data_IF_140538434883
#
_entry.id   IF_140538434883
#
_cell.length_a   1.000
_cell.length_b   1.000
_cell.length_c   1.000
_cell.angle_alpha   90.00
_cell.angle_beta   90.00
_cell.angle_gamma   90.00
#
_symmetry.space_group_name_H-M   'P 1'
#
loop_
_entity.id
_entity.type
_entity.pdbx_description
1 polymer ?
#
# COMPACT_ATOMS: atom_id res chain seq x y z
N UNK A 1 -14.45 11.41 -21.33
CA UNK A 1 -13.19 10.50 -21.68
C UNK A 1 -13.26 9.45 -20.41
N UNK A 2 -13.76 8.06 -21.30
CA UNK A 2 -13.68 7.06 -20.38
C UNK A 2 -12.21 7.09 -19.68
N UNK A 3 -12.22 7.00 -18.41
CA UNK A 3 -11.26 6.54 -18.28
C UNK A 3 -10.56 4.97 -17.64
N UNK A 4 -9.98 5.12 -18.72
CA UNK A 4 -9.49 3.24 -18.83
C UNK A 4 -8.40 2.92 -17.89
N UNK A 5 -9.09 1.96 -17.31
CA UNK A 5 -8.13 0.84 -16.26
C UNK A 5 -7.48 -0.19 -17.25
N UNK A 6 -5.68 0.14 -17.09
CA UNK A 6 -4.73 -0.70 -17.49
C UNK A 6 -4.94 -2.27 -16.58
N UNK A 7 -5.21 -2.95 -17.08
CA UNK A 7 -5.17 -4.50 -16.31
C UNK A 7 -3.82 -5.23 -16.33
N UNK A 8 -3.27 -5.36 -15.19
CA UNK A 8 -1.89 -6.28 -15.37
C UNK A 8 -2.07 -7.48 -14.49
N UNK A 9 -1.62 -8.23 -14.91
CA UNK A 9 -1.79 -9.52 -14.05
C UNK A 9 -1.10 -9.58 -12.59
N UNK A 10 -1.76 -9.54 -11.74
CA UNK A 10 -1.99 -9.41 -10.54
C UNK A 10 -2.22 -8.19 -9.66
N UNK A 11 -2.67 -6.97 -10.75
CA UNK A 11 -3.18 -5.66 -10.14
C UNK A 11 -3.93 -4.56 -11.26
N UNK A 12 -4.25 -4.09 -11.47
CA UNK A 12 -4.77 -2.72 -12.59
C UNK A 12 -4.74 -1.41 -12.08
N UNK A 13 -4.22 -0.63 -13.01
CA UNK A 13 -4.19 1.02 -12.56
C UNK A 13 -4.99 1.72 -13.30
N UNK A 14 -4.94 3.11 -12.81
CA UNK A 14 -5.35 4.10 -13.58
C UNK A 14 -4.53 5.50 -13.18
N UNK A 15 -4.33 6.14 -14.25
CA UNK A 15 -3.39 7.03 -14.62
C UNK A 15 -4.19 8.60 -15.04
N UNK A 16 -5.06 9.52 -14.06
CA UNK A 16 -6.10 10.03 -14.48
C UNK A 16 -6.10 11.33 -15.58
N UNK A 17 -4.66 11.38 -15.79
CA UNK A 17 -4.17 12.90 -15.96
C UNK A 17 -3.81 12.03 -17.48
N UNK A 18 -3.47 10.94 -17.79
CA UNK A 18 -2.81 10.71 -19.09
C UNK A 18 -1.66 10.84 -19.16
N UNK A 19 -0.41 11.15 -18.01
CA UNK A 19 0.93 11.18 -17.87
C UNK A 19 1.67 9.79 -18.48
N UNK A 20 2.61 9.48 -19.00
CA UNK A 20 3.74 8.31 -18.54
C UNK A 20 3.80 8.05 -17.27
N UNK A 21 3.95 6.53 -17.68
CA UNK A 21 3.89 6.03 -15.90
C UNK A 21 5.62 6.25 -15.32
N UNK A 22 6.44 6.66 -16.21
CA UNK A 22 7.99 7.33 -15.74
C UNK A 22 7.95 8.96 -15.16
N UNK A 23 6.73 9.35 -15.35
CA UNK A 23 6.54 10.69 -14.96
C UNK A 23 5.49 10.65 -13.60
N UNK A 24 5.41 9.80 -13.11
CA UNK A 24 4.28 10.03 -12.05
C UNK A 24 5.33 9.46 -10.61
N UNK A 25 4.47 10.26 -10.01
CA UNK A 25 5.44 10.64 -8.90
C UNK A 25 4.59 9.68 -7.41
N UNK A 26 3.47 9.51 -7.64
CA UNK A 26 2.90 9.42 -6.26
C UNK A 26 2.12 7.92 -6.99
N UNK A 27 2.04 6.82 -6.05
CA UNK A 27 0.73 5.88 -6.00
C UNK A 27 0.12 5.27 -5.54
N UNK A 28 -0.88 5.76 -5.31
CA UNK A 28 -2.17 5.55 -4.60
C UNK A 28 -2.47 4.01 -4.28
N UNK A 29 -2.32 3.23 -3.41
CA UNK A 29 -2.80 1.74 -3.38
C UNK A 29 -4.17 1.65 -2.75
N UNK A 30 -5.15 1.08 -3.28
CA UNK A 30 -6.56 0.41 -2.50
C UNK A 30 -6.59 -1.32 -2.99
N UNK A 31 -7.49 -1.73 -2.41
CA UNK A 31 -8.33 -2.71 -2.45
C UNK A 31 -8.99 -3.29 -4.05
N UNK A 32 -9.79 -1.98 -4.23
CA UNK A 32 -11.09 -2.32 -5.45
C UNK A 32 -10.91 -1.08 -6.05
N UNK A 33 -11.43 -0.79 -6.82
CA UNK A 33 -11.69 0.47 -8.00
C UNK A 33 -12.87 1.28 -7.47
N UNK A 34 -13.97 0.92 -6.92
CA UNK A 34 -14.61 1.42 -5.79
C UNK A 34 -14.41 2.36 -5.04
N UNK A 35 -13.13 1.92 -4.13
CA UNK A 35 -12.39 3.06 -3.28
C UNK A 35 -11.90 4.26 -3.90
N UNK A 36 -11.25 3.93 -5.20
CA UNK A 36 -10.69 4.84 -5.78
C UNK A 36 -11.59 6.31 -6.48
N UNK A 37 -13.12 5.62 -6.80
CA UNK A 37 -13.84 6.88 -7.49
C UNK A 37 -14.68 7.64 -6.20
N UNK A 38 -14.31 7.16 -4.65
CA UNK A 38 -14.36 8.35 -3.97
C UNK A 38 -13.37 8.94 -3.24
N UNK A 39 -12.21 8.83 -3.87
CA UNK A 39 -10.67 9.80 -3.14
C UNK A 39 -10.66 10.36 -4.55
N UNK A 40 -11.13 10.38 -5.83
CA UNK A 40 -11.40 11.19 -7.03
C UNK A 40 -12.36 12.09 -6.43
N UNK A 41 -13.45 11.90 -5.82
CA UNK A 41 -14.46 12.87 -6.08
C UNK A 41 -14.06 14.09 -4.71
N UNK A 42 -13.75 13.44 -3.78
CA UNK A 42 -13.46 14.39 -2.89
C UNK A 42 -11.86 15.37 -2.52
N UNK A 43 -11.49 15.00 -3.89
CA UNK A 43 -9.94 15.61 -3.91
C UNK A 43 -9.72 16.76 -5.35
N UNK A 44 -9.77 18.02 -4.94
CA UNK A 44 -9.09 18.81 -5.83
C UNK A 44 -8.33 18.51 -6.77
N UNK A 45 -8.75 18.88 -8.00
CA UNK A 45 -7.46 18.15 -9.58
C UNK A 45 -6.31 18.17 -9.52
N UNK A 46 -5.66 19.27 -8.50
CA UNK A 46 -4.25 19.59 -8.51
C UNK A 46 -3.40 18.45 -7.99
N UNK A 47 -3.99 17.57 -6.91
CA UNK A 47 -3.55 16.55 -5.96
C UNK A 47 -3.11 15.25 -6.58
N UNK A 48 -3.92 15.12 -7.92
CA UNK A 48 -3.31 14.02 -8.06
C UNK A 48 -2.94 13.73 -10.00
N UNK A 49 -2.19 15.41 -10.35
CA UNK A 49 -1.85 16.15 -11.96
C UNK A 49 -0.45 14.78 -12.40
N UNK A 50 0.34 14.22 -10.79
CA UNK A 50 1.38 13.61 -11.08
C UNK A 50 1.62 11.80 -10.03
N UNK A 51 0.22 11.62 -10.25
CA UNK A 51 -0.36 10.59 -9.56
C UNK A 51 -1.25 9.19 -10.17
N UNK A 52 -0.48 7.85 -10.11
CA UNK A 52 -1.45 6.85 -10.39
C UNK A 52 -2.08 6.19 -9.08
N UNK A 53 -3.46 5.62 -9.82
CA UNK A 53 -3.86 4.91 -8.76
C UNK A 53 -4.24 3.24 -9.03
N UNK A 54 -3.70 2.85 -8.14
CA UNK A 54 -3.61 0.92 -8.00
C UNK A 54 -4.28 0.60 -7.65
N UNK A 55 -4.77 -0.80 -7.81
CA UNK A 55 -5.62 -1.99 -6.97
C UNK A 55 -4.80 -3.23 -7.13
N UNK A 56 -4.96 -3.96 -6.14
CA UNK A 56 -4.65 -4.80 -6.15
C UNK A 56 -4.89 -6.47 -5.70
N UNK A 57 -6.56 -6.06 -5.63
CA UNK A 57 -7.80 -6.65 -4.93
C UNK A 57 -7.75 -7.43 -3.65
N UNK A 58 -8.70 -7.69 -3.12
CA UNK A 58 -8.37 -8.60 -1.17
C UNK A 58 -7.07 -9.62 -1.27
N UNK A 59 -7.00 -10.32 -2.17
CA UNK A 59 -5.61 -10.99 -1.50
C UNK A 59 -4.30 -10.29 -2.43
N UNK A 60 -3.28 -9.38 -1.57
CA UNK A 60 -2.20 -8.90 -2.23
C UNK A 60 -1.15 -10.22 -2.17
N UNK A 61 -0.53 -10.11 -3.46
CA UNK A 61 0.49 -10.90 -3.75
C UNK A 61 1.70 -10.11 -3.53
N UNK A 62 3.15 -10.56 -2.85
CA UNK A 62 4.63 -10.06 -3.38
C UNK A 62 4.95 -9.56 -4.58
N UNK A 63 4.37 -10.34 -5.62
CA UNK A 63 4.75 -10.56 -7.13
C UNK A 63 4.03 -9.54 -7.76
N UNK A 64 2.75 -8.99 -7.23
CA UNK A 64 1.91 -8.10 -7.80
C UNK A 64 2.58 -6.27 -7.94
N UNK A 65 2.89 -6.54 -5.82
CA UNK A 65 3.45 -5.18 -5.67
C UNK A 65 4.60 -4.90 -6.41
N UNK A 66 5.48 -5.46 -5.83
CA UNK A 66 6.96 -5.49 -6.99
C UNK A 66 6.36 -5.28 -8.51
N UNK A 67 6.05 -5.71 -9.25
CA UNK A 67 5.27 -5.32 -10.68
C UNK A 67 4.84 -3.65 -10.87
N UNK A 68 4.19 -3.64 -9.58
CA UNK A 68 3.86 -1.99 -9.36
C UNK A 68 4.36 -1.17 -9.77
N UNK A 69 5.77 -1.46 -8.57
CA UNK A 69 6.87 -0.97 -8.17
C UNK A 69 7.73 -0.87 -9.31
N UNK A 70 7.91 -1.45 -10.10
CA UNK A 70 8.90 -1.64 -11.51
C UNK A 70 7.78 -0.64 -12.89
N UNK A 71 6.71 -0.88 -12.92
CA UNK A 71 5.90 0.72 -13.44
C UNK A 71 6.03 1.76 -13.24
N UNK A 72 6.20 1.91 -11.95
CA UNK A 72 6.19 3.56 -11.24
C UNK A 72 7.40 3.80 -10.80
N UNK A 73 9.01 3.53 -11.39
CA UNK A 73 9.82 3.75 -10.78
C UNK A 73 10.13 4.79 -9.97
N UNK A 74 9.65 5.96 -10.02
CA UNK A 74 9.80 6.94 -9.82
C UNK A 74 9.09 7.65 -8.55
N UNK A 75 7.95 6.74 -8.34
CA UNK A 75 6.48 6.77 -7.43
C UNK A 75 6.86 6.64 -6.16
N UNK A 76 6.96 7.51 -4.83
CA UNK A 76 6.49 7.32 -3.83
C UNK A 76 5.28 6.08 -3.65
N UNK A 77 4.63 5.45 -2.53
CA UNK A 77 3.46 4.55 -2.10
C UNK A 77 2.79 5.02 -0.91
N UNK A 78 1.73 5.20 -1.48
CA UNK A 78 0.65 5.66 -0.33
C UNK A 78 -0.64 4.48 -0.72
N UNK A 79 -0.90 3.80 1.00
CA UNK A 79 -1.66 2.84 1.22
C UNK A 79 -2.81 3.76 1.72
N UNK A 80 -4.11 3.59 0.61
CA UNK A 80 -5.34 4.17 1.37
C UNK A 80 -6.80 3.01 1.55
N UNK A 81 -6.55 2.79 3.15
CA UNK A 81 -6.84 1.55 3.38
C UNK A 81 -7.38 2.17 5.09
N UNK A 82 -8.31 1.19 5.26
CA UNK A 82 -8.59 1.53 7.02
C UNK A 82 -7.74 1.42 7.65
N UNK A 83 -8.23 1.51 9.62
CA UNK A 83 -7.03 1.49 10.55
C UNK A 83 -8.11 0.00 11.39
N UNK A 84 -8.18 -0.95 10.51
CA UNK A 84 -8.40 -2.31 11.25
C UNK A 84 -7.13 -3.31 11.13
N UNK A 85 -7.30 -4.26 12.09
CA UNK A 85 -5.33 -4.67 12.29
C UNK A 85 -5.62 -5.72 10.49
N UNK A 86 -6.24 -5.71 9.80
CA UNK A 86 -5.77 -6.49 8.85
C UNK A 86 -4.85 -5.35 8.07
N UNK A 87 -6.23 -3.94 7.23
CA UNK A 87 -4.92 -3.34 6.58
C UNK A 87 -4.13 -2.21 7.35
N UNK A 88 -3.47 -2.79 8.60
CA UNK A 88 -2.49 -2.49 9.02
C UNK A 88 -1.48 -3.26 9.01
N UNK A 89 -1.96 -4.40 8.91
CA UNK A 89 -0.76 -5.64 8.79
C UNK A 89 -0.65 -5.66 7.23
N UNK A 90 -1.60 -5.71 6.32
CA UNK A 90 -1.15 -5.50 5.04
C UNK A 90 -0.32 -3.99 4.31
N UNK A 91 -0.48 -3.43 5.43
CA UNK A 91 0.41 -1.78 4.74
C UNK A 91 1.48 -2.51 5.50
N UNK A 92 1.85 -3.41 6.32
CA UNK A 92 3.33 -3.60 7.03
C UNK A 92 3.71 -4.51 5.39
N UNK A 93 3.45 -5.28 5.63
CA UNK A 93 3.58 -6.14 3.87
C UNK A 93 3.65 -5.72 3.25
N UNK A 94 3.05 -4.67 2.41
CA UNK A 94 3.51 -3.49 1.09
C UNK A 94 4.56 -3.27 1.20
N UNK A 95 5.07 -3.01 2.41
CA UNK A 95 5.95 -1.75 2.67
C UNK A 95 7.33 -2.29 2.85
N UNK A 96 6.84 -4.06 3.14
CA UNK A 96 8.23 -4.98 3.05
C UNK A 96 8.35 -5.69 1.85
N UNK A 97 7.68 -5.66 1.10
CA UNK A 97 7.65 -6.18 -0.31
C UNK A 97 8.07 -5.39 -1.58
N UNK A 98 7.58 -4.26 -1.04
CA UNK A 98 8.52 -2.77 -1.90
C UNK A 98 9.69 -2.46 -1.84
N UNK A 99 10.76 -3.70 -0.89
CA UNK A 99 11.82 -3.57 -0.27
C UNK A 99 12.79 -4.73 -0.60
N UNK A 100 11.79 -5.97 -1.00
CA UNK A 100 12.23 -7.14 -1.54
C UNK A 100 12.55 -8.14 -0.17
N UNK A 101 11.65 -7.66 1.00
CA UNK A 101 11.28 -8.46 2.38
C UNK A 101 10.44 -8.88 2.86
N UNK A 102 9.94 -9.54 3.22
CA UNK A 102 8.74 -10.45 4.00
C UNK A 102 8.90 -10.53 5.63
N UNK A 103 7.83 -10.37 5.97
CA UNK A 103 7.37 -11.22 7.66
C UNK A 103 5.53 -11.63 7.88
N UNK A 104 6.02 -12.85 9.00
CA UNK A 104 4.98 -13.28 9.09
C UNK A 104 4.27 -12.82 10.20
N UNK A 105 2.76 -12.70 10.29
CA UNK A 105 2.14 -11.72 11.46
C UNK A 105 1.24 -13.07 12.07
N UNK A 106 0.99 -12.89 13.40
CA UNK A 106 0.26 -14.13 14.17
C UNK A 106 -0.78 -13.24 15.25
N UNK A 107 -1.98 -13.08 15.11
CA UNK A 107 -2.82 -12.85 16.68
C UNK A 107 -3.10 -13.55 17.26
N UNK A 108 -2.11 -13.26 18.66
CA UNK A 108 -2.65 -14.34 19.44
C UNK A 108 -2.91 -13.53 20.82
N UNK A 109 -3.86 -13.92 21.91
CA UNK A 109 -4.25 -13.21 23.03
C UNK A 109 -4.35 -11.59 22.92
N UNK A 110 -4.75 -10.90 22.22
CA UNK A 110 -4.99 -9.15 21.87
C UNK A 110 -3.27 -8.95 21.94
N UNK A 111 -2.41 -9.47 21.32
CA UNK A 111 -1.00 -9.45 20.59
C UNK A 111 -0.51 -9.58 19.21
N UNK A 112 -0.25 -8.90 18.77
CA UNK A 112 0.28 -8.93 16.98
C UNK A 112 1.96 -9.82 17.65
N UNK A 113 1.97 -10.94 16.79
CA UNK A 113 3.81 -11.33 16.82
C UNK A 113 3.60 -11.29 15.44
N UNK A 114 5.18 -11.64 15.39
CA UNK A 114 5.57 -11.28 14.11
C UNK A 114 6.82 -11.42 13.80
N UNK A 115 7.37 -12.11 13.23
CA UNK A 115 8.82 -12.36 12.58
C UNK A 115 9.82 -11.74 11.39
N UNK A 116 10.13 -11.23 11.47
CA UNK A 116 11.46 -10.63 10.63
C UNK A 116 12.76 -10.85 10.82
N UNK A 117 13.47 -10.94 9.35
CA UNK A 117 14.54 -11.55 9.57
C UNK A 117 15.15 -12.28 10.48
N UNK A 118 14.45 -13.42 10.66
CA UNK A 118 14.45 -14.47 11.77
C UNK A 118 14.14 -14.07 13.06
N UNK A 119 14.11 -13.05 13.49
CA UNK A 119 13.60 -12.64 14.93
C UNK A 119 12.36 -12.34 15.19
N UNK A 120 11.88 -13.00 16.19
CA UNK A 120 10.34 -12.83 16.89
C UNK A 120 10.28 -11.55 16.93
N UNK A 121 9.26 -10.59 17.51
CA UNK A 121 8.84 -9.42 18.14
C UNK A 121 7.30 -9.57 18.25
N UNK A 122 6.84 -9.05 19.61
CA UNK A 122 5.50 -8.94 19.75
C UNK A 122 5.05 -7.17 20.32
N UNK A 123 3.69 -7.09 20.16
CA UNK A 123 3.26 -5.76 20.37
C UNK A 123 1.54 -5.84 20.65
N UNK A 124 0.93 -4.94 21.80
CA UNK A 124 -0.46 -4.88 22.14
C UNK A 124 -1.02 -4.49 20.69
N UNK A 125 -2.21 -5.54 20.22
CA UNK A 125 -2.92 -5.02 19.21
C UNK A 125 -3.27 -4.25 18.93
N UNK A 126 -3.99 -3.22 19.92
CA UNK A 126 -4.65 -1.95 20.02
C UNK A 126 -3.29 -0.48 19.83
N UNK A 127 -2.00 -0.94 20.11
CA UNK A 127 -0.69 -0.29 19.75
C UNK A 127 0.02 -0.61 18.47
N UNK A 128 -0.70 -1.33 17.65
CA UNK A 128 -0.02 -1.97 16.26
C UNK A 128 -0.11 -1.08 15.05
N UNK A 129 0.84 -0.64 14.63
CA UNK A 129 0.81 0.19 13.64
C UNK A 129 2.14 -0.01 12.39
N UNK A 130 2.04 0.45 11.46
CA UNK A 130 3.08 0.61 10.40
C UNK A 130 4.13 1.32 11.39
N UNK A 131 4.21 2.55 12.06
CA UNK A 131 5.27 3.35 12.54
C UNK A 131 5.60 2.07 13.94
N UNK A 132 4.96 1.14 14.89
CA UNK A 132 5.32 0.69 15.74
C UNK A 132 6.13 -0.25 15.19
N UNK A 133 6.07 -1.18 13.93
CA UNK A 133 6.33 -1.99 13.13
C UNK A 133 7.75 -1.41 13.09
N UNK A 134 7.93 -1.11 12.45
CA UNK A 134 9.35 0.04 12.26
C UNK A 134 10.16 0.15 13.30
N UNK A 135 9.42 0.47 14.24
CA UNK A 135 10.22 1.23 15.33
C UNK A 135 11.21 0.02 16.29
N UNK A 136 9.91 -1.24 16.39
CA UNK A 136 10.53 -2.35 16.67
C UNK A 136 11.65 -2.77 16.22
N UNK A 137 11.15 -2.91 14.66
CA UNK A 137 11.83 -4.40 13.85
C UNK A 137 13.28 -2.73 13.10
N UNK A 138 13.65 -1.92 13.36
CA UNK A 138 14.65 -0.84 13.03
C UNK A 138 13.90 -0.32 11.70
N UNK A 139 13.20 -1.87 10.96
CA UNK A 139 12.78 -1.44 9.35
C UNK A 139 12.68 0.09 8.73
N UNK A 140 13.15 0.73 8.13
CA UNK A 140 12.66 1.45 6.91
C UNK A 140 11.97 1.80 5.89
N UNK A 141 11.25 2.54 6.21
CA UNK A 141 10.19 2.72 4.76
C UNK A 141 9.82 4.27 4.31
N UNK A 142 8.89 4.48 3.29
CA UNK A 142 8.77 5.52 2.73
C UNK A 142 7.47 5.38 2.38
N UNK A 143 6.97 4.10 2.91
CA UNK A 143 5.37 3.83 2.62
C UNK A 143 4.33 4.47 3.17
N UNK A 144 3.25 5.53 2.89
CA UNK A 144 2.86 6.51 3.57
C UNK A 144 1.64 6.05 4.04
N UNK A 145 0.51 5.45 5.00
CA UNK A 145 -0.81 5.59 5.47
C UNK A 145 -1.38 6.77 5.02
N UNK A 146 -2.60 6.78 4.44
CA UNK A 146 -3.24 7.66 4.29
C UNK A 146 -4.95 7.43 4.64
N UNK A 147 -5.20 7.68 5.68
CA UNK A 147 -6.81 7.11 6.43
C UNK A 147 -7.97 7.67 5.50
N UNK A 148 -8.76 7.23 4.77
CA UNK A 148 -10.11 8.01 4.95
C UNK A 148 -10.70 7.83 5.68
N UNK A 149 -11.31 9.22 6.15
CA UNK A 149 -12.29 9.16 7.46
C UNK A 149 -14.10 9.37 6.69
#
# INVERSE_FOLDING_TARGET
MDREWVMCDGFAYLIPYGLPEICIRTVYLFYEKRDCLKVLSDATSVKFRDAALATFGFLALPEGIIRISLVFPNAKFVTVFGDDLPAIVLTCKISLWLKGFDATFLVLSHHVIFTFKSCEFSCAESLFSLNRFCKITGFRTNLRPLQIR
#
